data_IF_552120077252
#
_entry.id   IF_552120077252
#
_cell.length_a   1.000
_cell.length_b   1.000
_cell.length_c   1.000
_cell.angle_alpha   90.00
_cell.angle_beta   90.00
_cell.angle_gamma   90.00
#
_symmetry.space_group_name_H-M   'P 1'
#
loop_
_entity.id
_entity.type
_entity.pdbx_description
1 polymer ?
#
# COMPACT_ATOMS: atom_id res chain seq x y z
N UNK A 1 22.96 28.94 4.45
CA UNK A 1 23.74 27.97 4.15
C UNK A 1 22.48 26.93 4.08
N UNK A 2 22.47 26.43 2.47
CA UNK A 2 21.52 25.61 1.82
C UNK A 2 22.05 24.28 2.00
N UNK A 3 21.37 23.73 2.53
CA UNK A 3 21.41 21.70 3.05
C UNK A 3 20.30 21.08 2.35
N UNK A 4 20.78 20.04 1.87
CA UNK A 4 19.82 19.10 0.56
C UNK A 4 20.39 17.47 1.47
N UNK A 5 18.97 17.13 1.46
CA UNK A 5 19.07 15.72 1.89
C UNK A 5 18.44 14.87 1.08
N UNK A 6 19.12 13.77 0.82
CA UNK A 6 18.82 12.90 0.28
C UNK A 6 17.99 11.52 0.54
N UNK A 7 17.21 10.66 0.02
CA UNK A 7 16.55 9.43 0.45
C UNK A 7 17.29 8.47 0.62
N UNK A 8 17.70 8.01 2.47
CA UNK A 8 18.14 6.73 2.95
C UNK A 8 18.47 5.37 1.70
N UNK A 9 19.99 5.41 1.64
CA UNK A 9 19.50 4.25 0.86
C UNK A 9 18.87 2.51 1.50
N UNK A 10 18.97 2.68 3.11
CA UNK A 10 18.19 2.13 3.94
C UNK A 10 16.86 1.67 3.29
N UNK A 11 16.23 3.23 3.49
CA UNK A 11 15.14 2.98 2.95
C UNK A 11 14.77 2.54 2.14
N UNK A 12 15.64 2.49 0.59
CA UNK A 12 15.34 2.10 -0.64
C UNK A 12 15.26 0.75 -0.40
N UNK A 13 16.44 0.43 0.35
CA UNK A 13 16.43 -1.30 0.68
C UNK A 13 15.35 -2.33 1.24
N UNK A 14 15.01 -1.50 2.28
CA UNK A 14 13.94 -2.36 2.55
C UNK A 14 12.62 -2.07 1.75
N UNK A 15 12.44 -0.79 1.20
CA UNK A 15 11.63 -0.76 -0.11
C UNK A 15 11.33 -1.72 -1.31
N UNK A 16 12.58 -1.70 -1.35
CA UNK A 16 12.89 -2.62 -2.63
C UNK A 16 12.69 -4.40 -1.72
N UNK A 17 12.72 -4.93 -0.70
CA UNK A 17 12.77 -5.95 0.36
C UNK A 17 11.13 -6.26 0.42
N UNK A 18 10.44 -5.06 0.33
CA UNK A 18 8.87 -4.97 0.61
C UNK A 18 8.15 -5.45 -0.67
N UNK A 19 8.66 -4.48 -1.62
CA UNK A 19 8.09 -4.68 -3.18
C UNK A 19 8.49 -5.89 -3.44
N UNK A 20 9.71 -6.93 -3.49
CA UNK A 20 10.27 -8.06 -3.71
C UNK A 20 8.80 -9.41 -3.00
N UNK A 21 8.73 -8.96 -1.55
CA UNK A 21 7.98 -9.84 -0.82
C UNK A 21 6.44 -10.07 -1.47
N UNK A 22 6.14 -8.61 -1.84
CA UNK A 22 4.94 -8.72 -2.45
C UNK A 22 4.73 -9.30 -3.79
N UNK A 23 5.47 -8.79 -4.98
CA UNK A 23 5.77 -9.34 -6.16
C UNK A 23 5.72 -10.98 -6.17
N UNK A 24 6.78 -11.80 -4.98
CA UNK A 24 6.53 -13.00 -5.14
C UNK A 24 5.31 -13.71 -3.96
N UNK A 25 4.47 -13.19 -3.34
CA UNK A 25 3.29 -13.52 -2.40
C UNK A 25 2.12 -13.09 -2.92
N UNK A 26 1.65 -11.89 -4.26
CA UNK A 26 0.72 -12.15 -4.59
C UNK A 26 0.25 -12.61 -5.46
N UNK A 27 1.27 -13.31 -6.33
CA UNK A 27 0.40 -14.44 -7.07
C UNK A 27 0.19 -15.90 -6.55
N UNK A 28 0.68 -16.18 -5.23
CA UNK A 28 0.72 -17.49 -4.37
C UNK A 28 -0.87 -17.23 -3.53
N UNK A 29 -0.54 -16.01 -3.10
CA UNK A 29 -1.93 -15.82 -3.03
C UNK A 29 -2.98 -16.19 -3.82
N UNK A 30 -2.70 -15.56 -5.11
CA UNK A 30 -4.03 -15.52 -6.25
C UNK A 30 -3.89 -17.30 -6.67
N UNK A 31 -3.27 -17.75 -6.56
CA UNK A 31 -3.26 -19.18 -6.76
C UNK A 31 -4.37 -20.41 -5.59
N UNK A 32 -3.57 -19.80 -4.29
CA UNK A 32 -4.10 -20.55 -3.10
C UNK A 32 -6.00 -20.24 -2.95
N UNK A 33 -5.95 -18.74 -3.22
CA UNK A 33 -7.64 -18.53 -3.09
C UNK A 33 -8.22 -18.65 -4.17
N UNK A 34 -8.03 -18.99 -5.50
CA UNK A 34 -8.47 -19.92 -6.53
C UNK A 34 -8.66 -21.44 -6.20
N UNK A 35 -7.36 -21.96 -5.80
CA UNK A 35 -7.69 -23.48 -5.31
C UNK A 35 -8.54 -23.58 -3.88
N UNK A 36 -8.48 -22.53 -2.84
CA UNK A 36 -9.56 -22.87 -1.70
C UNK A 36 -11.16 -22.41 -2.18
N UNK A 37 -11.06 -21.41 -2.91
CA UNK A 37 -12.62 -20.76 -3.87
C UNK A 37 -13.27 -21.48 -4.50
N UNK A 38 -12.38 -22.47 -5.37
CA UNK A 38 -13.06 -23.29 -6.33
C UNK A 38 -12.46 -24.76 -6.18
N UNK A 39 -11.96 -25.09 -5.70
CA UNK A 39 -11.53 -26.67 -4.91
C UNK A 39 -12.30 -27.86 -5.36
N UNK A 40 -13.65 -27.11 -4.82
CA UNK A 40 -14.50 -28.35 -5.32
C UNK A 40 -15.04 -28.43 -6.69
N UNK A 41 -14.97 -27.60 -7.37
CA UNK A 41 -15.89 -27.33 -8.81
C UNK A 41 -14.79 -28.07 -9.62
N UNK A 42 -15.85 -28.50 -10.58
CA UNK A 42 -15.42 -29.12 -12.13
C UNK A 42 -14.33 -28.29 -12.84
N UNK A 43 -14.45 -26.97 -12.39
CA UNK A 43 -13.68 -25.98 -12.77
C UNK A 43 -12.55 -25.73 -13.14
N UNK A 44 -12.02 -25.56 -11.98
CA UNK A 44 -10.76 -25.94 -11.68
C UNK A 44 -9.93 -27.41 -12.12
N UNK A 45 -10.81 -28.41 -12.42
CA UNK A 45 -10.23 -29.33 -13.28
C UNK A 45 -9.75 -29.00 -14.97
N UNK A 46 -10.61 -28.09 -15.47
CA UNK A 46 -10.08 -27.64 -16.56
C UNK A 46 -8.64 -26.95 -16.79
N UNK A 47 -8.06 -27.60 -17.97
CA UNK A 47 -6.74 -27.15 -18.32
C UNK A 47 -7.36 -25.75 -18.55
N UNK A 48 -7.87 -24.94 -19.26
CA UNK A 48 -8.51 -24.13 -19.61
C UNK A 48 -8.13 -22.74 -18.43
N UNK A 49 -8.54 -23.04 -17.42
CA UNK A 49 -8.78 -22.56 -16.44
C UNK A 49 -7.60 -22.57 -15.51
N UNK A 50 -7.20 -23.10 -15.41
CA UNK A 50 -5.17 -23.22 -15.36
C UNK A 50 -4.47 -22.43 -15.94
N UNK A 51 -4.76 -22.07 -17.36
CA UNK A 51 -4.10 -21.56 -18.52
C UNK A 51 -4.38 -20.07 -17.91
N UNK A 52 -5.91 -19.85 -18.01
CA UNK A 52 -6.51 -18.32 -17.60
C UNK A 52 -5.92 -18.29 -16.47
N UNK A 53 -5.13 -18.60 -15.62
CA UNK A 53 -5.39 -18.50 -13.97
C UNK A 53 -3.65 -18.02 -14.10
N UNK A 54 -2.83 -19.31 -14.82
CA UNK A 54 -1.49 -19.27 -14.82
C UNK A 54 -0.99 -17.37 -15.54
N UNK A 55 -1.67 -17.10 -16.82
CA UNK A 55 -1.68 -16.05 -17.47
C UNK A 55 -2.05 -14.47 -16.56
N UNK A 56 -2.93 -15.01 -15.64
CA UNK A 56 -3.67 -13.46 -15.12
C UNK A 56 -2.26 -13.40 -13.71
N UNK A 57 -1.69 -14.87 -13.61
CA UNK A 57 -0.98 -14.34 -12.11
C UNK A 57 0.89 -14.29 -13.34
N UNK A 58 0.93 -14.35 -14.30
CA UNK A 58 1.99 -13.64 -14.88
C UNK A 58 2.08 -12.15 -15.36
N UNK A 59 0.79 -11.78 -15.96
CA UNK A 59 0.30 -10.32 -16.05
C UNK A 59 1.21 -9.41 -14.79
N UNK A 60 0.24 -9.90 -13.03
CA UNK A 60 0.34 -8.93 -12.32
C UNK A 60 1.70 -9.18 -11.95
N UNK A 61 2.64 -9.92 -11.91
CA UNK A 61 3.84 -10.13 -11.78
C UNK A 61 4.88 -9.13 -12.59
N UNK A 62 4.51 -9.20 -14.06
CA UNK A 62 5.04 -7.87 -14.52
C UNK A 62 4.67 -6.81 -14.43
N UNK A 63 3.36 -6.56 -14.38
CA UNK A 63 2.80 -5.25 -13.92
C UNK A 63 3.61 -4.73 -12.48
N UNK A 64 3.57 -5.38 -11.27
CA UNK A 64 3.94 -5.31 -10.14
C UNK A 64 5.59 -4.91 -10.50
N UNK A 65 6.00 -5.92 -11.22
CA UNK A 65 7.80 -5.48 -11.69
C UNK A 65 8.42 -4.21 -12.37
N UNK A 66 7.05 -4.02 -13.09
CA UNK A 66 7.34 -2.43 -13.91
C UNK A 66 6.93 -1.16 -12.83
N UNK A 67 5.76 -1.71 -12.01
CA UNK A 67 5.25 -0.32 -11.14
C UNK A 67 6.32 -0.13 -9.76
N UNK A 68 6.87 -1.15 -9.75
CA UNK A 68 7.89 -1.43 -8.30
C UNK A 68 9.37 -0.61 -8.88
N UNK A 69 9.85 -0.68 -10.31
CA UNK A 69 10.86 -0.24 -11.19
C UNK A 69 10.31 1.16 -11.11
N UNK A 70 9.43 2.01 -11.43
CA UNK A 70 8.88 3.21 -11.66
C UNK A 70 8.56 3.68 -9.97
N UNK A 71 8.33 3.23 -9.76
CA UNK A 71 7.95 3.78 -7.66
C UNK A 71 9.47 4.10 -7.47
N UNK A 72 10.43 3.06 -7.52
CA UNK A 72 11.87 3.15 -7.06
C UNK A 72 12.19 4.40 -7.78
N UNK A 73 12.59 4.52 -8.70
CA UNK A 73 12.98 5.54 -9.31
C UNK A 73 12.48 6.77 -9.12
N UNK A 74 11.15 7.19 -8.96
CA UNK A 74 10.28 8.43 -8.17
C UNK A 74 11.05 8.41 -6.75
N UNK A 75 11.19 6.99 -6.38
CA UNK A 75 11.30 7.71 -4.78
C UNK A 75 13.04 8.16 -4.55
N UNK A 76 13.43 7.45 -5.64
CA UNK A 76 15.21 7.92 -5.34
C UNK A 76 15.52 9.31 -5.93
N UNK A 77 14.69 9.72 -6.83
CA UNK A 77 14.86 11.39 -7.11
C UNK A 77 14.35 12.07 -6.34
N UNK A 78 13.72 11.67 -5.19
CA UNK A 78 12.99 12.40 -3.96
C UNK A 78 14.29 13.59 -3.37
N UNK A 79 14.28 14.67 -3.46
CA UNK A 79 15.11 15.55 -2.67
C UNK A 79 14.42 16.36 -1.49
N UNK A 80 15.22 17.36 -0.54
CA UNK A 80 14.70 18.17 0.34
C UNK A 80 16.01 19.03 0.12
N UNK A 81 15.69 20.38 0.18
CA UNK A 81 16.54 21.28 0.27
C UNK A 81 15.83 22.28 1.48
N UNK A 82 16.64 23.15 2.26
CA UNK A 82 16.12 24.13 3.49
C UNK A 82 16.67 24.90 2.81
N UNK A 83 15.97 25.76 2.52
CA UNK A 83 16.69 27.60 2.66
C UNK A 83 16.08 28.14 3.45
N UNK A 84 16.87 29.66 3.87
CA UNK A 84 16.44 29.92 5.05
C UNK A 84 15.08 30.89 5.42
N UNK A 85 14.10 30.53 4.28
CA UNK A 85 12.38 30.80 4.65
C UNK A 85 11.98 29.84 4.46
N UNK A 86 12.52 28.91 3.74
CA UNK A 86 11.65 27.66 3.17
C UNK A 86 12.35 26.24 3.17
N UNK A 87 11.20 25.20 3.08
CA UNK A 87 11.59 23.35 2.37
C UNK A 87 11.23 23.26 1.03
N UNK A 88 11.93 23.67 0.13
CA UNK A 88 11.88 23.01 -1.21
C UNK A 88 12.35 21.27 -1.39
N UNK A 89 10.89 20.67 -2.04
CA UNK A 89 10.99 19.20 -2.06
C UNK A 89 10.87 19.11 -3.40
N UNK A 90 12.08 18.39 -4.73
CA UNK A 90 12.35 18.06 -5.21
C UNK A 90 11.47 16.94 -5.58
N UNK A 91 10.70 16.31 -6.75
CA UNK A 91 10.23 15.04 -7.09
C UNK A 91 10.61 14.88 -8.37
N UNK A 92 11.66 14.78 -9.22
CA UNK A 92 11.63 14.64 -9.89
C UNK A 92 11.68 16.07 -11.13
N UNK A 93 10.69 16.14 -12.02
CA UNK A 93 10.51 17.57 -12.17
C UNK A 93 9.95 18.60 -11.78
N UNK A 94 9.26 18.19 -10.42
CA UNK A 94 8.75 19.14 -10.21
C UNK A 94 9.43 19.40 -8.36
N UNK A 95 8.96 20.82 -8.54
CA UNK A 95 9.17 21.28 -6.91
C UNK A 95 8.38 21.87 -6.27
N UNK A 96 7.85 21.62 -4.90
CA UNK A 96 6.96 22.02 -4.13
C UNK A 96 7.93 22.80 -3.06
N UNK A 97 7.42 24.37 -3.04
CA UNK A 97 8.07 24.80 -1.61
C UNK A 97 7.17 24.99 -1.04
N UNK A 98 7.38 25.44 0.54
CA UNK A 98 7.00 25.27 1.48
C UNK A 98 7.61 26.32 2.09
N UNK A 99 7.00 27.74 2.76
CA UNK A 99 7.84 28.68 3.48
C UNK A 99 7.36 27.71 4.88
N UNK A 100 8.36 28.67 6.15
CA UNK A 100 8.43 28.58 7.48
C UNK A 100 7.17 28.90 8.12
N UNK A 101 6.56 30.21 7.34
CA UNK A 101 4.76 31.06 8.21
C UNK A 101 4.17 30.36 8.08
N UNK A 102 3.90 29.49 7.14
CA UNK A 102 2.75 28.59 6.84
C UNK A 102 2.46 27.60 7.12
N UNK A 103 3.68 26.97 8.18
CA UNK A 103 3.73 26.01 8.98
C UNK A 103 2.66 26.15 10.36
N UNK A 104 1.61 25.25 10.13
CA UNK A 104 0.59 25.55 11.47
C UNK A 104 0.83 24.46 12.69
N UNK A 105 1.25 23.11 11.98
CA UNK A 105 1.23 22.09 13.00
C UNK A 105 2.52 21.48 12.57
N UNK A 106 3.48 20.77 13.57
CA UNK A 106 4.49 19.57 13.11
C UNK A 106 3.85 18.37 13.79
N UNK A 107 3.94 17.44 12.98
CA UNK A 107 3.81 16.03 14.14
C UNK A 107 4.95 15.08 13.91
N UNK A 108 5.76 14.65 14.89
CA UNK A 108 6.95 13.59 15.02
C UNK A 108 5.91 12.31 15.53
N UNK A 109 6.70 11.27 14.34
CA UNK A 109 6.28 9.85 14.92
C UNK A 109 7.64 9.32 15.29
N UNK A 110 7.69 8.75 16.03
CA UNK A 110 9.13 8.28 16.85
C UNK A 110 8.69 6.55 16.87
N UNK A 111 10.35 5.73 16.36
CA UNK A 111 9.96 4.35 16.52
C UNK A 111 10.47 4.18 17.75
N UNK A 112 10.11 2.76 18.46
CA UNK A 112 9.99 2.37 19.80
C UNK A 112 12.07 2.43 20.21
N UNK A 113 12.81 2.95 19.39
CA UNK A 113 14.52 3.37 19.07
C UNK A 113 14.53 4.34 19.56
N UNK A 114 13.90 5.35 19.77
CA UNK A 114 13.69 6.67 20.00
C UNK A 114 14.24 7.15 18.77
N UNK A 115 14.41 6.53 17.23
CA UNK A 115 14.69 7.62 16.35
C UNK A 115 13.48 8.10 15.61
N UNK A 116 13.55 8.84 14.95
CA UNK A 116 12.34 9.45 13.66
C UNK A 116 11.71 8.72 12.94
N UNK A 117 10.84 8.21 12.57
CA UNK A 117 10.04 7.18 11.64
C UNK A 117 9.77 8.44 10.84
N UNK A 118 9.48 9.30 10.65
CA UNK A 118 8.39 10.42 9.84
C UNK A 118 8.39 11.37 10.57
N UNK A 119 8.26 12.51 9.83
CA UNK A 119 7.69 13.68 10.13
C UNK A 119 6.75 14.32 9.18
N UNK A 120 5.58 14.57 9.84
CA UNK A 120 4.05 15.57 9.29
C UNK A 120 3.96 16.76 9.46
N UNK A 121 4.33 17.34 8.60
CA UNK A 121 4.48 19.10 8.25
C UNK A 121 2.13 19.46 7.67
N UNK A 122 1.73 19.81 8.68
CA UNK A 122 0.90 20.63 8.25
C UNK A 122 0.58 21.90 8.04
N UNK A 123 0.55 22.08 6.16
CA UNK A 123 0.77 23.65 5.61
C UNK A 123 -0.24 23.97 4.80
N UNK A 124 -1.05 25.04 5.24
CA UNK A 124 -2.34 25.41 5.10
C UNK A 124 -3.11 24.51 5.33
N UNK A 125 -4.08 24.28 4.29
CA UNK A 125 -4.76 23.03 4.22
C UNK A 125 -4.26 21.56 3.57
N UNK A 126 -2.81 21.53 3.57
CA UNK A 126 -2.12 20.26 3.02
C UNK A 126 -1.41 20.15 3.86
N UNK A 127 -0.76 18.59 3.98
CA UNK A 127 -0.10 17.72 4.71
C UNK A 127 0.91 17.41 3.93
N UNK A 128 1.93 17.10 4.28
CA UNK A 128 3.45 16.62 3.68
C UNK A 128 3.73 15.90 5.02
N UNK A 129 4.50 14.41 4.45
CA UNK A 129 5.16 13.41 5.08
C UNK A 129 6.50 12.93 4.86
N UNK A 130 7.45 13.79 5.83
CA UNK A 130 8.53 13.43 5.33
C UNK A 130 9.43 12.06 5.91
N UNK A 131 9.22 11.47 4.95
CA UNK A 131 9.77 9.88 5.65
C UNK A 131 10.86 8.84 4.28
N UNK A 132 11.28 8.78 5.23
CA UNK A 132 12.78 7.93 5.02
C UNK A 132 13.71 8.39 4.35
N UNK A 133 14.33 10.02 5.01
CA UNK A 133 15.17 10.64 4.19
C UNK A 133 16.59 10.36 5.32
N UNK A 134 17.51 11.14 4.90
CA UNK A 134 18.71 10.65 5.73
C UNK A 134 18.35 11.75 7.11
N UNK A 135 18.76 11.36 7.94
CA UNK A 135 19.14 12.22 9.59
C UNK A 135 17.82 13.30 9.46
N UNK A 136 16.90 12.19 9.51
CA UNK A 136 15.40 12.74 9.76
C UNK A 136 16.08 13.55 10.79
N UNK A 137 16.37 13.08 12.24
CA UNK A 137 16.31 13.99 13.69
C UNK A 137 17.30 15.24 13.42
N UNK A 138 18.49 15.50 11.83
CA UNK A 138 19.03 16.84 12.17
C UNK A 138 17.84 17.84 11.05
N UNK A 139 16.87 16.99 10.17
CA UNK A 139 15.73 17.64 9.53
C UNK A 139 15.10 18.24 10.29
N UNK A 140 14.38 17.26 11.20
CA UNK A 140 13.63 17.74 12.61
C UNK A 140 14.35 19.12 13.51
N UNK A 141 15.28 19.04 13.79
CA UNK A 141 15.77 20.22 14.66
C UNK A 141 15.94 21.52 13.78
N UNK A 142 16.57 21.31 12.38
CA UNK A 142 16.17 23.00 11.50
C UNK A 142 13.98 23.41 11.15
N UNK A 143 13.66 22.38 11.44
CA UNK A 143 12.22 22.88 11.44
C UNK A 143 12.22 23.33 12.77
N UNK A 144 12.57 22.94 13.70
CA UNK A 144 12.45 23.22 15.23
C UNK A 144 12.74 24.69 15.48
N UNK A 145 13.88 25.09 14.88
CA UNK A 145 14.77 26.12 15.45
C UNK A 145 13.89 27.27 14.58
N UNK A 146 13.06 26.92 13.51
CA UNK A 146 12.34 27.77 12.74
C UNK A 146 10.88 28.21 13.02
N UNK A 147 10.47 27.50 13.65
CA UNK A 147 8.51 27.54 13.81
C UNK A 147 8.79 27.38 15.58
N UNK A 148 7.74 28.47 16.22
CA UNK A 148 7.45 28.19 17.87
C UNK A 148 7.11 27.30 18.34
N UNK A 149 7.57 26.80 19.58
CA UNK A 149 7.09 25.73 19.93
C UNK A 149 5.86 25.19 20.13
N UNK A 150 5.02 26.00 19.71
CA UNK A 150 3.47 25.61 20.17
C UNK A 150 3.05 24.67 18.74
N UNK A 151 3.58 25.00 17.87
CA UNK A 151 3.57 24.06 16.57
C UNK A 151 3.92 22.47 16.78
N UNK A 152 4.57 22.29 17.55
CA UNK A 152 4.98 20.67 17.52
C UNK A 152 4.52 19.95 18.42
N UNK A 153 3.99 18.84 17.99
CA UNK A 153 3.46 17.78 18.32
C UNK A 153 4.41 16.37 18.92
N UNK A 154 4.54 16.04 19.20
CA UNK A 154 5.27 14.37 19.43
C UNK A 154 4.35 13.72 20.10
N UNK A 155 3.86 12.33 18.78
CA UNK A 155 2.77 11.31 19.21
C UNK A 155 3.76 10.03 19.94
N UNK A 156 2.95 9.59 20.41
CA UNK A 156 3.31 7.92 21.60
C UNK A 156 3.53 7.04 20.09
N UNK A 157 4.43 6.56 20.30
CA UNK A 157 4.41 5.39 19.45
C UNK A 157 3.88 3.85 19.06
N UNK A 158 3.92 3.41 17.89
CA UNK A 158 3.07 2.63 17.13
C UNK A 158 3.71 1.21 17.50
N UNK A 159 2.83 0.42 18.16
CA UNK A 159 3.36 -0.50 19.25
C UNK A 159 3.64 -1.97 17.89
N UNK A 160 2.84 -1.67 16.99
CA UNK A 160 3.12 -2.86 15.46
C UNK A 160 3.96 -1.97 14.90
N UNK A 161 5.19 -2.57 14.20
CA UNK A 161 5.43 -2.03 12.24
C UNK A 161 4.53 -2.48 11.36
N UNK A 162 3.44 -1.98 11.02
CA UNK A 162 2.63 -2.80 9.81
C UNK A 162 3.32 -2.61 8.30
N UNK A 163 4.90 -2.04 8.67
CA UNK A 163 5.58 -1.76 7.48
C UNK A 163 6.48 -2.75 7.74
N UNK A 164 6.57 -3.55 8.33
CA UNK A 164 7.66 -4.67 8.27
C UNK A 164 6.54 -5.91 7.50
N UNK A 165 7.15 -6.61 6.22
CA UNK A 165 7.17 -7.34 5.26
C UNK A 165 6.35 -8.58 6.09
N UNK A 166 7.27 -9.36 7.16
CA UNK A 166 6.62 -10.14 8.09
C UNK A 166 5.15 -10.08 8.39
N UNK A 167 5.05 -9.38 9.14
CA UNK A 167 3.67 -8.85 9.40
C UNK A 167 2.27 -9.00 8.38
N UNK A 168 2.90 -8.49 7.12
CA UNK A 168 2.17 -8.98 5.96
C UNK A 168 1.91 -10.44 5.70
N UNK A 169 2.83 -11.02 6.25
CA UNK A 169 3.25 -12.66 6.02
C UNK A 169 1.93 -13.30 7.06
N UNK A 170 1.66 -12.84 8.41
CA UNK A 170 1.18 -13.27 9.43
C UNK A 170 -0.26 -12.99 8.72
N UNK A 171 -0.32 -11.89 8.60
CA UNK A 171 -1.63 -11.77 8.61
C UNK A 171 -2.38 -12.44 7.18
N UNK A 172 -1.18 -13.03 6.41
CA UNK A 172 -1.71 -13.59 5.17
C UNK A 172 -2.03 -15.10 5.63
N UNK A 173 -1.44 -15.72 6.33
CA UNK A 173 -1.28 -16.77 7.38
C UNK A 173 -2.60 -16.99 7.86
N UNK A 174 -2.75 -16.04 9.14
CA UNK A 174 -4.50 -15.74 9.46
C UNK A 174 -5.47 -15.76 8.82
N UNK A 175 -5.46 -15.37 7.69
CA UNK A 175 -6.73 -15.31 6.96
C UNK A 175 -6.62 -16.65 5.62
N UNK A 176 -5.78 -17.18 5.49
CA UNK A 176 -5.40 -18.64 5.39
C UNK A 176 -6.40 -19.75 6.30
N UNK A 177 -6.15 -19.62 7.36
CA UNK A 177 -6.77 -19.97 8.49
C UNK A 177 -8.34 -19.87 8.89
N UNK A 178 -8.39 -18.56 8.48
CA UNK A 178 -10.19 -17.95 8.64
C UNK A 178 -10.62 -19.02 7.41
N UNK A 179 -10.28 -18.70 6.52
CA UNK A 179 -11.15 -19.03 5.50
C UNK A 179 -11.29 -20.56 5.31
N UNK A 180 -10.29 -21.37 5.61
CA UNK A 180 -10.13 -23.51 5.94
C UNK A 180 -10.94 -23.25 6.77
N UNK A 181 -11.02 -22.56 8.02
CA UNK A 181 -11.86 -22.46 9.33
C UNK A 181 -13.58 -22.77 8.98
N UNK A 182 -14.03 -21.63 8.23
CA UNK A 182 -15.07 -21.32 7.64
C UNK A 182 -15.78 -22.72 6.73
N UNK A 183 -15.11 -22.65 5.98
CA UNK A 183 -15.15 -23.79 4.92
C UNK A 183 -15.36 -25.66 5.85
N UNK A 184 -14.75 -25.54 6.68
CA UNK A 184 -14.64 -26.30 7.75
C UNK A 184 -15.52 -26.63 8.09
N UNK A 185 -16.34 -25.69 8.53
CA UNK A 185 -17.79 -25.70 9.45
C UNK A 185 -18.89 -25.90 8.73
N UNK A 186 -19.09 -25.01 7.70
CA UNK A 186 -20.16 -25.11 6.90
C UNK A 186 -20.24 -24.64 5.55
N UNK A 187 -20.39 -25.13 4.52
CA UNK A 187 -19.73 -24.82 3.29
C UNK A 187 -21.07 -23.54 2.85
N UNK A 188 -22.32 -23.44 3.36
CA UNK A 188 -23.28 -22.61 3.07
C UNK A 188 -23.12 -21.09 3.52
N UNK A 189 -22.35 -21.25 5.10
CA UNK A 189 -22.02 -19.67 5.69
C UNK A 189 -20.76 -19.76 4.78
N UNK A 190 -19.62 -20.41 4.26
CA UNK A 190 -18.49 -20.22 3.62
C UNK A 190 -18.87 -19.22 2.18
N UNK A 191 -20.00 -19.95 1.60
CA UNK A 191 -20.21 -19.59 0.17
C UNK A 191 -20.68 -17.92 0.17
N UNK A 192 -21.58 -17.99 1.68
CA UNK A 192 -22.08 -16.50 2.14
C UNK A 192 -20.66 -15.36 2.39
N UNK A 193 -20.06 -15.88 3.27
CA UNK A 193 -19.38 -14.90 3.54
C UNK A 193 -17.94 -14.69 2.08
N UNK A 194 -17.71 -15.60 1.65
CA UNK A 194 -17.10 -15.36 0.05
C UNK A 194 -17.41 -14.37 -0.73
N UNK A 195 -19.25 -14.64 -0.88
CA UNK A 195 -19.96 -13.61 -1.32
C UNK A 195 -19.81 -12.43 -0.91
N UNK A 196 -19.54 -12.02 0.21
CA UNK A 196 -19.92 -10.27 0.35
C UNK A 196 -18.83 -10.13 1.02
N UNK A 197 -17.53 -11.03 1.27
CA UNK A 197 -16.12 -10.33 0.92
C UNK A 197 -15.59 -10.05 -0.24
N UNK A 198 -16.13 -10.69 -1.60
CA UNK A 198 -15.73 -10.77 -2.50
C UNK A 198 -16.67 -9.10 -3.20
N UNK A 199 -17.94 -8.68 -2.98
CA UNK A 199 -18.51 -7.77 -3.07
C UNK A 199 -18.24 -6.56 -2.47
N UNK A 200 -17.39 -6.89 -1.25
CA UNK A 200 -16.86 -5.83 -0.36
C UNK A 200 -15.43 -5.12 -1.12
N UNK A 201 -14.80 -6.31 -1.63
CA UNK A 201 -13.61 -6.29 -2.29
C UNK A 201 -13.78 -5.52 -3.95
N UNK A 202 -14.83 -5.67 -4.50
CA UNK A 202 -15.49 -5.24 -5.84
C UNK A 202 -15.65 -4.16 -5.67
N UNK A 203 -16.43 -3.45 -4.59
CA UNK A 203 -16.75 -2.05 -4.44
C UNK A 203 -15.26 -0.84 -3.89
N UNK A 204 -14.92 -1.92 -2.85
CA UNK A 204 -13.31 -0.97 -2.96
C UNK A 204 -12.72 -0.52 -4.18
N UNK A 205 -12.66 -1.87 -5.01
CA UNK A 205 -11.51 -1.32 -6.27
C UNK A 205 -12.77 -0.47 -7.05
N UNK A 206 -13.87 -0.70 -7.20
CA UNK A 206 -14.83 0.33 -7.99
C UNK A 206 -14.87 1.66 -7.74
N UNK A 207 -14.67 2.43 -5.89
CA UNK A 207 -15.25 3.48 -5.34
C UNK A 207 -14.35 3.82 -4.85
N UNK A 208 -13.05 2.92 -4.18
CA UNK A 208 -12.02 3.01 -3.51
C UNK A 208 -10.90 3.54 -4.19
N UNK A 209 -10.86 2.96 -5.52
CA UNK A 209 -9.36 3.41 -5.99
C UNK A 209 -8.40 3.45 -5.89
N UNK A 210 -8.22 2.12 -4.90
CA UNK A 210 -6.91 2.12 -3.97
C UNK A 210 -5.72 2.55 -4.51
N UNK A 211 -5.39 1.64 -6.13
CA UNK A 211 -4.14 1.92 -7.05
C UNK A 211 -4.36 3.23 -8.02
N UNK A 212 -5.13 3.88 -8.25
CA UNK A 212 -5.21 4.65 -9.19
C UNK A 212 -4.88 6.01 -8.08
N UNK A 213 -4.88 6.02 -6.82
CA UNK A 213 -4.83 6.71 -5.78
C UNK A 213 -3.48 6.89 -5.41
N UNK A 214 -2.82 5.79 -6.01
CA UNK A 214 -1.26 5.30 -5.14
C UNK A 214 -0.22 5.73 -6.51
N UNK A 215 -0.53 4.85 -7.37
CA UNK A 215 0.38 4.40 -8.56
C UNK A 215 -0.11 5.58 -10.00
N UNK A 216 -1.44 6.29 -10.20
CA UNK A 216 -1.38 7.04 -10.91
C UNK A 216 -2.83 6.94 -11.56
N UNK A 217 -3.29 8.05 -12.55
CA UNK A 217 -4.78 7.68 -13.22
C UNK A 217 -4.81 6.90 -14.14
N UNK A 218 -3.85 6.31 -15.23
CA UNK A 218 -3.44 5.02 -15.66
C UNK A 218 -4.02 3.53 -15.42
N UNK A 219 -4.21 3.29 -13.87
CA UNK A 219 -4.26 2.65 -13.27
C UNK A 219 -5.51 2.13 -13.26
N UNK A 220 -6.99 3.32 -13.62
CA UNK A 220 -8.22 3.29 -13.09
C UNK A 220 -8.93 2.57 -13.85
N UNK A 221 -8.77 2.06 -15.46
CA UNK A 221 -9.20 0.99 -15.97
C UNK A 221 -8.85 -0.42 -15.56
N UNK A 222 -8.50 -0.36 -15.34
CA UNK A 222 -7.31 -1.69 -14.71
C UNK A 222 -8.56 -2.02 -13.40
N UNK A 223 -8.33 -0.56 -12.17
CA UNK A 223 -9.62 -1.16 -11.03
C UNK A 223 -10.87 -1.11 -11.60
N UNK A 224 -11.42 -0.86 -12.45
CA UNK A 224 -12.66 -0.98 -12.96
C UNK A 224 -12.94 -2.11 -13.43
N UNK A 225 -11.98 -2.70 -14.33
CA UNK A 225 -12.03 -4.07 -14.74
C UNK A 225 -12.27 -4.93 -14.20
N UNK A 226 -10.69 -4.74 -12.98
CA UNK A 226 -10.75 -6.12 -11.89
C UNK A 226 -12.23 -5.88 -11.17
N UNK A 227 -12.70 -4.74 -10.79
CA UNK A 227 -14.31 -4.40 -9.72
C UNK A 227 -15.30 -5.22 -10.07
N UNK A 228 -15.17 -4.80 -12.12
CA UNK A 228 -16.53 -5.23 -12.49
C UNK A 228 -16.58 -6.96 -12.62
N UNK A 229 -15.37 -7.26 -13.15
CA UNK A 229 -15.28 -8.74 -13.52
C UNK A 229 -15.50 -9.79 -11.82
N UNK A 230 -15.02 -9.17 -10.73
CA UNK A 230 -15.12 -9.72 -9.25
C UNK A 230 -16.48 -9.17 -9.09
N UNK A 231 -16.86 -8.69 -9.69
CA UNK A 231 -18.52 -7.98 -8.93
C UNK A 231 -19.82 -8.92 -9.65
N UNK A 232 -19.02 -9.13 -11.24
CA UNK A 232 -20.03 -10.35 -12.12
C UNK A 232 -19.79 -11.22 -11.61
N UNK A 233 -18.84 -11.95 -10.77
CA UNK A 233 -18.15 -13.38 -10.59
C UNK A 233 -18.81 -13.98 -9.28
N UNK A 234 -18.82 -12.95 -8.72
CA UNK A 234 -19.80 -13.24 -7.08
C UNK A 234 -21.39 -13.06 -7.46
N UNK A 235 -22.22 -12.39 -8.18
CA UNK A 235 -23.00 -12.04 -8.33
C UNK A 235 -23.68 -13.79 -8.98
N UNK A 236 -23.20 -14.40 -10.20
CA UNK A 236 -23.31 -14.94 -10.68
C UNK A 236 -23.26 -16.39 -9.59
N UNK A 237 -22.14 -16.11 -8.66
CA UNK A 237 -21.85 -17.21 -7.37
C UNK A 237 -23.14 -17.55 -6.60
N UNK A 238 -23.43 -16.31 -6.23
CA UNK A 238 -25.22 -16.22 -5.54
C UNK A 238 -25.91 -16.45 -6.45
N UNK A 239 -25.83 -16.23 -7.67
CA UNK A 239 -27.54 -16.71 -8.32
C UNK A 239 -27.53 -18.06 -8.66
N UNK A 240 -26.75 -18.93 -8.59
CA UNK A 240 -26.29 -20.19 -8.00
C UNK A 240 -26.71 -20.77 -6.75
N UNK A 241 -26.78 -20.35 -6.07
CA UNK A 241 -27.06 -20.56 -4.27
C UNK A 241 -28.54 -20.00 -3.88
N UNK A 242 -29.26 -19.27 -5.18
CA UNK A 242 -30.91 -19.03 -4.92
C UNK A 242 -31.27 -20.25 -5.97
N UNK A 243 -30.78 -20.94 -6.99
CA UNK A 243 -31.37 -21.49 -8.23
C UNK A 243 -31.17 -23.30 -7.79
N UNK A 244 -30.42 -24.04 -6.73
CA UNK A 244 -30.09 -25.41 -6.32
C UNK A 244 -30.79 -25.25 -4.51
#
# INVERSE_FOLDING_TARGET
METTYSISENFIKLKKRTMLTLTIMMPILIMLSAVIGFGNSTIIKSSKFILILSGISIFLVIELIVVSKIMLKKIKSNKIEFTDTAIKRYGGKYVEEFNFEDITKIKVIKLPSKKIEYIKIKYKKKSITLYGFENLEDIFKKIENKIPDTSIITDKFWKINWNNPFAMIVFMLLLLVVISSITRINHTLYEYFNNVFTIGVSLYFILGKPISKSGGKRFRILELILGCAILISSLIGISSLFFN
#
